data_IF_109572641528
#
_entry.id   IF_109572641528
#
_cell.length_a   1.000
_cell.length_b   1.000
_cell.length_c   1.000
_cell.angle_alpha   90.00
_cell.angle_beta   90.00
_cell.angle_gamma   90.00
#
_symmetry.space_group_name_H-M   'P 1'
#
loop_
_entity.id
_entity.type
_entity.pdbx_description
1 polymer ?
#
# COMPACT_ATOMS: atom_id res chain seq x y z
N UNK A 1 7.04 -15.32 -4.28
CA UNK A 1 7.73 -14.02 -3.31
C UNK A 1 8.79 -13.58 -3.98
N UNK A 2 8.36 -12.27 -4.12
CA UNK A 2 9.91 -11.57 -4.26
C UNK A 2 10.63 -11.11 -3.64
N UNK A 3 12.33 -11.20 -3.66
CA UNK A 3 12.92 -10.73 -2.50
C UNK A 3 13.84 -9.42 -2.79
N UNK A 4 13.61 -8.50 -2.30
CA UNK A 4 14.32 -7.19 -1.78
C UNK A 4 15.71 -7.53 -1.72
N UNK A 5 16.46 -7.22 -2.11
CA UNK A 5 17.73 -7.13 -1.64
C UNK A 5 18.28 -5.51 -1.78
N UNK A 6 19.12 -5.43 -0.64
CA UNK A 6 19.66 -4.35 -0.31
C UNK A 6 21.05 -4.28 0.65
N UNK A 7 21.97 -3.35 0.30
CA UNK A 7 23.12 -3.18 0.89
C UNK A 7 22.75 -2.40 2.32
N UNK A 8 21.66 -1.76 2.31
CA UNK A 8 21.61 -0.92 3.43
C UNK A 8 21.07 -1.65 4.54
N UNK A 9 20.84 -0.70 5.79
CA UNK A 9 20.39 -2.10 7.15
C UNK A 9 19.05 -1.25 7.30
N UNK A 10 18.60 -0.30 6.54
CA UNK A 10 17.12 -0.18 6.63
C UNK A 10 16.25 0.73 5.18
N UNK A 11 15.20 0.23 5.18
CA UNK A 11 14.39 0.40 3.92
C UNK A 11 13.41 1.55 4.63
N UNK A 12 13.11 2.88 3.97
CA UNK A 12 12.36 3.65 4.10
C UNK A 12 10.81 3.21 3.19
N UNK A 13 9.50 2.65 3.51
CA UNK A 13 9.03 2.51 2.45
C UNK A 13 7.33 3.56 2.20
N UNK A 14 7.17 3.91 1.39
CA UNK A 14 6.03 4.90 1.61
C UNK A 14 5.01 4.05 1.13
N UNK A 15 3.82 4.16 1.66
CA UNK A 15 2.72 3.82 1.46
C UNK A 15 1.40 4.39 1.28
N UNK A 16 0.55 4.35 -0.05
CA UNK A 16 -0.67 4.90 -0.27
C UNK A 16 -1.96 3.86 -0.78
N UNK A 17 -2.79 4.57 -0.84
CA UNK A 17 -3.87 3.53 -1.80
C UNK A 17 -5.37 4.52 -2.06
N UNK A 18 -5.96 3.54 -2.90
CA UNK A 18 -7.63 4.77 -2.99
C UNK A 18 -7.46 6.01 -2.99
N UNK A 19 -6.51 6.09 -4.25
CA UNK A 19 -6.30 7.55 -4.92
C UNK A 19 -7.28 7.91 -6.01
N UNK A 20 -8.00 7.23 -6.36
CA UNK A 20 -9.20 7.37 -6.89
C UNK A 20 -9.42 8.28 -8.17
N UNK A 21 -8.09 8.68 -8.39
CA UNK A 21 -7.81 10.15 -9.24
C UNK A 21 -8.02 9.72 -11.34
N UNK A 22 -8.80 10.53 -11.84
CA UNK A 22 -9.41 12.02 -11.40
C UNK A 22 -10.77 11.71 -10.30
N UNK A 23 -11.44 10.58 -10.37
CA UNK A 23 -12.72 10.73 -10.18
C UNK A 23 -13.26 11.43 -9.00
N UNK A 24 -12.13 11.56 -7.88
CA UNK A 24 -12.58 11.76 -6.51
C UNK A 24 -11.53 13.14 -6.18
N UNK A 25 -10.89 13.93 -7.16
CA UNK A 25 -9.47 14.75 -6.89
C UNK A 25 -8.35 14.32 -8.15
N UNK A 26 -7.20 14.88 -7.57
CA UNK A 26 -5.93 14.93 -8.30
C UNK A 26 -5.22 14.35 -7.15
N UNK A 27 -4.33 13.57 -7.47
CA UNK A 27 -2.92 13.02 -6.92
C UNK A 27 -2.43 14.16 -6.26
N UNK A 28 -2.77 14.27 -3.92
CA UNK A 28 -1.78 15.44 -3.67
C UNK A 28 -0.74 15.39 -3.49
N UNK A 29 0.26 16.75 -4.29
CA UNK A 29 1.20 16.78 -4.86
C UNK A 29 1.91 16.92 -3.79
N UNK A 30 1.22 17.67 -2.47
CA UNK A 30 2.33 17.77 -1.24
C UNK A 30 2.61 16.53 -0.16
N UNK A 31 1.85 14.82 -0.96
CA UNK A 31 2.55 13.56 -0.32
C UNK A 31 3.27 13.22 -1.20
N UNK A 32 3.17 13.58 -2.51
CA UNK A 32 4.43 13.04 -3.58
C UNK A 32 5.78 13.31 -2.98
N UNK A 33 6.00 15.15 -2.46
CA UNK A 33 6.78 15.86 -2.10
C UNK A 33 7.42 15.73 -0.86
N UNK A 34 6.92 15.18 -0.01
CA UNK A 34 6.83 14.36 1.45
C UNK A 34 7.67 13.16 1.42
N UNK A 35 7.13 12.44 0.13
CA UNK A 35 8.20 10.90 -0.38
C UNK A 35 9.26 11.61 -0.72
N UNK A 36 9.22 11.93 -1.66
CA UNK A 36 10.42 13.01 -2.32
C UNK A 36 11.37 13.61 -1.38
N UNK A 37 11.03 14.21 -0.31
CA UNK A 37 11.95 14.74 0.44
C UNK A 37 12.58 13.86 1.48
N UNK A 38 11.58 12.81 1.82
CA UNK A 38 11.92 11.70 2.70
C UNK A 38 12.93 10.87 2.11
N UNK A 39 12.75 10.80 0.97
CA UNK A 39 14.00 10.13 -0.32
C UNK A 39 13.46 8.13 0.22
N UNK A 40 12.52 8.26 0.06
CA UNK A 40 11.76 6.91 0.49
C UNK A 40 12.51 5.72 -0.82
N UNK A 41 12.70 4.72 -0.48
CA UNK A 41 13.22 3.63 -0.58
C UNK A 41 12.40 2.79 -2.07
N UNK A 42 11.13 2.87 -1.80
CA UNK A 42 9.99 2.52 -2.40
C UNK A 42 8.85 2.93 -1.97
N UNK A 43 8.05 2.99 -3.31
CA UNK A 43 6.71 3.03 -3.11
C UNK A 43 5.78 2.01 -3.09
N UNK A 44 4.86 1.74 -1.89
CA UNK A 44 3.68 0.53 -2.46
C UNK A 44 2.34 1.30 -2.63
N UNK A 45 2.01 1.03 -3.64
CA UNK A 45 0.46 1.44 -3.72
C UNK A 45 -0.61 0.28 -3.84
N UNK A 46 -1.67 0.28 -2.82
CA UNK A 46 -2.81 -0.72 -2.75
C UNK A 46 -3.89 -1.02 -3.32
N UNK A 47 -3.61 -0.14 -4.73
CA UNK A 47 -5.01 -0.39 -5.94
C UNK A 47 -5.59 1.09 -5.73
N UNK A 48 -6.93 1.15 -6.84
CA UNK A 48 -8.02 1.95 -7.28
C UNK A 48 -6.92 3.01 -7.51
N UNK A 49 -5.61 3.00 -8.42
CA UNK A 49 -5.56 4.01 -9.58
C UNK A 49 -6.67 5.20 -10.57
N UNK A 50 -7.98 3.55 -10.80
CA UNK A 50 -8.85 3.92 -11.19
C UNK A 50 -8.37 4.58 -13.06
N UNK A 51 -7.60 4.44 -13.82
CA UNK A 51 -6.99 4.68 -14.58
C UNK A 51 -5.70 4.49 -14.60
N UNK A 52 -5.07 4.39 -16.84
CA UNK A 52 -3.83 3.85 -16.08
C UNK A 52 -2.93 5.52 -16.66
N UNK A 53 -3.44 6.36 -16.64
CA UNK A 53 -2.66 8.13 -16.45
C UNK A 53 -2.26 7.93 -15.10
N UNK A 54 -3.19 7.97 -13.85
CA UNK A 54 -2.55 7.98 -12.75
C UNK A 54 -1.71 6.82 -12.58
N UNK A 55 -1.48 5.88 -12.77
CA UNK A 55 -0.42 4.98 -12.85
C UNK A 55 0.68 5.30 -13.52
N UNK A 56 0.76 5.69 -14.07
CA UNK A 56 1.87 6.26 -15.54
C UNK A 56 2.37 7.61 -14.13
N UNK A 57 1.36 8.45 -13.25
CA UNK A 57 2.29 10.08 -13.11
C UNK A 57 2.84 9.10 -11.55
N UNK A 58 2.79 7.73 -11.13
CA UNK A 58 3.60 7.42 -10.19
C UNK A 58 4.82 6.62 -10.62
N UNK A 59 5.04 5.93 -11.62
CA UNK A 59 6.02 5.67 -12.46
C UNK A 59 6.79 6.42 -13.17
N UNK A 60 6.35 7.84 -13.18
CA UNK A 60 7.27 8.90 -13.64
C UNK A 60 7.35 9.40 -12.66
N UNK A 61 7.52 9.80 -11.40
CA UNK A 61 7.75 10.51 -9.92
C UNK A 61 8.94 9.36 -9.62
N UNK A 62 8.54 7.83 -9.11
CA UNK A 62 9.31 7.11 -8.65
C UNK A 62 10.04 5.99 -9.07
N UNK A 63 9.73 5.64 -10.34
CA UNK A 63 10.40 5.03 -11.48
C UNK A 63 10.34 3.34 -11.26
N UNK A 64 9.78 2.39 -12.08
CA UNK A 64 9.64 1.23 -12.24
C UNK A 64 9.95 0.66 -11.58
N UNK A 65 11.36 0.60 -10.75
CA UNK A 65 12.25 -0.52 -10.16
C UNK A 65 11.38 -0.25 -7.98
N UNK A 66 11.23 0.86 -8.31
CA UNK A 66 10.99 1.61 -6.81
C UNK A 66 9.34 1.93 -6.48
N UNK A 67 8.29 1.25 -7.79
CA UNK A 67 7.17 1.21 -7.73
C UNK A 67 6.57 0.14 -7.59
N UNK A 68 5.83 -0.72 -6.45
CA UNK A 68 5.36 -1.80 -6.10
C UNK A 68 3.75 -1.19 -5.90
N UNK A 69 2.80 -2.25 -7.09
CA UNK A 69 1.32 -2.21 -6.49
C UNK A 69 0.79 -3.38 -7.11
N UNK A 70 -0.36 -3.22 -6.25
CA UNK A 70 -1.64 -4.04 -6.76
C UNK A 70 -2.58 -3.72 -7.43
N UNK A 71 -3.45 -4.75 -8.21
CA UNK A 71 -4.65 -3.99 -8.35
C UNK A 71 -5.47 -3.91 -7.28
N UNK A 72 -6.66 -2.73 -7.94
CA UNK A 72 -7.90 -2.63 -7.16
C UNK A 72 -9.02 -2.59 -7.57
N UNK A 73 -9.96 -2.85 -6.89
CA UNK A 73 -11.42 -3.31 -7.56
C UNK A 73 -12.04 -2.23 -8.77
N UNK A 74 -11.15 -1.02 -8.06
CA UNK A 74 -12.07 0.37 -9.32
C UNK A 74 -10.79 0.54 -10.36
N UNK A 75 -9.65 -0.23 -10.46
CA UNK A 75 -8.97 -0.41 -11.84
C UNK A 75 -9.67 -1.03 -13.08
N UNK A 76 -10.40 -0.54 -13.56
CA UNK A 76 -11.29 -0.65 -14.32
C UNK A 76 -10.48 -1.11 -15.99
N UNK A 77 -9.48 -0.17 -16.07
CA UNK A 77 -8.61 0.45 -17.18
C UNK A 77 -7.64 -1.18 -17.15
N UNK A 78 -8.06 -1.78 -18.81
CA UNK A 78 -7.55 -2.96 -19.32
C UNK A 78 -6.17 -3.19 -19.06
N UNK A 79 -5.58 -1.96 -19.31
CA UNK A 79 -3.59 -1.64 -19.31
C UNK A 79 -3.43 -2.03 -17.82
N UNK A 80 -4.23 -1.24 -16.79
CA UNK A 80 -3.76 -1.94 -15.59
C UNK A 80 -3.94 -3.53 -14.86
N UNK A 81 -5.34 -4.04 -15.77
CA UNK A 81 -5.61 -5.41 -15.31
C UNK A 81 -4.59 -6.33 -16.06
N UNK A 82 -3.60 -5.77 -16.82
CA UNK A 82 -2.39 -6.72 -17.67
C UNK A 82 -1.62 -6.50 -16.97
N UNK A 83 -0.79 -5.66 -16.47
CA UNK A 83 0.32 -5.00 -15.79
C UNK A 83 0.29 -5.15 -14.04
N UNK A 84 -0.67 -5.15 -13.23
CA UNK A 84 -0.95 -5.52 -12.08
C UNK A 84 -1.38 -6.40 -11.71
N UNK A 85 -1.00 -7.26 -10.63
CA UNK A 85 -1.24 -8.16 -10.32
C UNK A 85 -2.02 -7.87 -9.06
N UNK A 86 -3.55 -9.00 -8.51
CA UNK A 86 -4.12 -8.77 -7.37
C UNK A 86 -3.34 -8.95 -6.29
N UNK A 87 -2.37 -9.54 -5.89
CA UNK A 87 -1.49 -9.66 -4.75
C UNK A 87 0.34 -9.69 -4.88
N UNK A 88 0.40 -9.28 -3.87
CA UNK A 88 2.15 -9.32 -3.84
C UNK A 88 2.98 -9.74 -3.11
N UNK A 89 3.44 -10.77 -2.92
CA UNK A 89 4.25 -11.41 -2.09
C UNK A 89 6.10 -10.88 -2.07
N UNK A 90 6.25 -10.07 -0.75
CA UNK A 90 7.68 -9.73 -0.87
C UNK A 90 8.13 -10.72 0.03
N UNK A 91 9.96 -10.28 0.61
CA UNK A 91 10.30 -10.31 1.26
C UNK A 91 11.82 -9.35 1.79
N UNK A 92 11.76 -8.71 2.68
CA UNK A 92 12.26 -7.69 2.94
C UNK A 92 13.16 -7.88 3.99
N UNK A 93 14.58 -7.69 4.34
CA UNK A 93 15.38 -8.54 5.40
C UNK A 93 14.63 -9.53 5.88
N UNK A 94 14.55 -10.87 5.83
CA UNK A 94 13.64 -11.77 6.12
C UNK A 94 11.89 -11.91 6.40
N UNK A 95 11.95 -10.47 6.69
CA UNK A 95 9.84 -9.81 6.82
C UNK A 95 9.41 -10.89 5.61
N UNK A 96 8.36 -11.31 5.97
CA UNK A 96 7.34 -11.50 5.02
C UNK A 96 6.63 -10.77 4.93
N UNK A 97 6.01 -9.80 3.87
CA UNK A 97 4.80 -9.06 3.45
C UNK A 97 4.15 -9.56 2.53
N UNK A 98 2.58 -9.61 2.74
CA UNK A 98 1.52 -9.94 1.79
C UNK A 98 0.98 -8.42 1.47
N UNK A 99 0.84 -7.97 0.22
CA UNK A 99 0.16 -7.06 -0.56
C UNK A 99 -1.30 -7.64 -1.10
N UNK A 100 -2.16 -6.74 -0.80
CA UNK A 100 -3.83 -6.85 -1.69
C UNK A 100 -4.46 -5.73 -1.64
N UNK A 101 -5.07 -5.36 -2.55
CA UNK A 101 -6.07 -4.48 -2.26
C UNK A 101 -7.39 -4.38 -1.18
N UNK A 102 -7.57 -5.70 -1.14
CA UNK A 102 -9.07 -6.10 -0.19
C UNK A 102 -9.97 -6.16 -0.71
N UNK A 103 -10.56 -6.59 0.35
CA UNK A 103 -12.21 -6.60 -0.31
C UNK A 103 -13.29 -6.41 1.16
N UNK A 104 -14.35 -5.59 1.10
CA UNK A 104 -15.51 -5.95 2.26
C UNK A 104 -15.57 -4.60 2.70
N UNK A 105 -16.31 -4.67 3.94
CA UNK A 105 -16.19 -3.25 4.74
C UNK A 105 -15.33 -3.05 5.83
N UNK A 106 -15.03 -2.30 6.21
CA UNK A 106 -13.76 -2.14 7.46
C UNK A 106 -13.81 -2.87 9.08
N UNK A 107 -15.09 -3.34 9.30
CA UNK A 107 -15.18 -3.95 10.58
C UNK A 107 -15.00 -5.46 9.46
N UNK A 108 -15.05 -6.12 8.59
CA UNK A 108 -14.99 -7.45 7.89
C UNK A 108 -13.61 -7.56 7.40
N UNK A 109 -12.63 -6.43 7.11
CA UNK A 109 -11.29 -6.71 6.48
C UNK A 109 -10.59 -7.67 6.87
N UNK A 110 -10.28 -7.73 7.81
CA UNK A 110 -9.41 -8.73 8.34
C UNK A 110 -9.78 -9.97 8.52
N UNK A 111 -11.00 -10.28 8.57
CA UNK A 111 -11.76 -11.63 8.93
C UNK A 111 -11.42 -12.09 7.09
N UNK A 112 -11.70 -11.09 6.30
CA UNK A 112 -11.97 -11.58 4.51
C UNK A 112 -10.41 -11.99 4.08
N UNK A 113 -9.91 -10.81 4.51
CA UNK A 113 -8.48 -10.99 4.53
C UNK A 113 -8.07 -12.75 4.91
N UNK A 114 -8.56 -13.19 5.99
CA UNK A 114 -7.99 -14.67 6.68
C UNK A 114 -8.89 -15.67 5.91
N UNK A 115 -9.64 -15.23 5.24
CA UNK A 115 -10.73 -16.36 4.83
C UNK A 115 -10.16 -16.33 3.70
N UNK A 116 -9.54 -15.71 2.62
CA UNK A 116 -9.26 -15.59 0.95
C UNK A 116 -7.85 -15.68 1.18
N UNK A 117 -7.17 -15.35 1.43
CA UNK A 117 -5.97 -15.79 1.45
C UNK A 117 -5.22 -16.91 2.41
N UNK A 118 -3.69 -17.62 1.63
CA UNK A 118 -3.17 -18.31 3.08
C UNK A 118 -2.25 -17.32 3.33
N UNK A 119 -2.39 -16.42 4.71
CA UNK A 119 -1.73 -15.62 5.17
C UNK A 119 -0.37 -16.00 5.95
N UNK A 120 -0.32 -17.53 6.26
CA UNK A 120 0.26 -18.50 7.77
C UNK A 120 1.60 -17.92 6.57
N UNK A 121 2.53 -17.48 7.69
CA UNK A 121 4.41 -17.57 7.72
C UNK A 121 4.34 -15.56 7.32
N UNK A 122 3.49 -15.06 6.84
CA UNK A 122 3.77 -13.19 6.71
C UNK A 122 3.86 -12.39 7.63
N UNK A 123 4.33 -11.96 7.98
CA UNK A 123 4.72 -11.13 9.16
C UNK A 123 4.04 -10.32 8.96
N UNK A 124 3.73 -9.25 7.77
CA UNK A 124 3.17 -8.17 7.86
C UNK A 124 1.91 -8.53 6.65
N UNK A 125 0.97 -7.78 7.09
CA UNK A 125 -0.29 -7.57 5.69
C UNK A 125 -0.79 -6.32 5.30
N UNK A 126 -0.20 -5.81 4.25
CA UNK A 126 -0.59 -4.20 3.71
C UNK A 126 -2.35 -4.10 2.77
N UNK A 127 -2.24 -3.19 2.98
CA UNK A 127 -3.81 -3.86 2.24
C UNK A 127 -4.63 -2.06 1.98
N UNK A 128 -5.55 -2.09 1.05
CA UNK A 128 -6.40 -0.44 1.17
C UNK A 128 -7.67 -0.65 1.41
N UNK A 129 -8.54 -0.65 0.09
CA UNK A 129 -10.05 -0.90 -0.11
C UNK A 129 -10.84 -0.67 1.11
N UNK A 130 -10.51 0.00 2.58
CA UNK A 130 -11.57 0.74 3.35
C UNK A 130 -11.28 2.17 3.56
N UNK A 131 -10.52 2.77 2.94
CA UNK A 131 -10.65 4.43 2.97
C UNK A 131 -9.86 4.90 4.14
N UNK A 132 -9.76 3.52 5.42
CA UNK A 132 -9.11 4.34 6.79
C UNK A 132 -7.92 3.78 7.17
N UNK A 133 -6.94 5.00 7.84
CA UNK A 133 -6.06 4.02 8.22
C UNK A 133 -5.94 2.85 8.74
N UNK A 134 -5.46 1.71 9.30
CA UNK A 134 -5.58 0.67 10.28
C UNK A 134 -3.73 0.41 10.35
N UNK A 135 -3.62 0.22 11.87
CA UNK A 135 -2.22 -0.27 11.84
C UNK A 135 -2.45 -0.46 13.70
N UNK A 136 -2.44 -2.27 13.42
CA UNK A 136 -2.77 -3.29 14.29
C UNK A 136 -1.99 -4.30 14.28
N UNK A 137 -1.04 -4.86 15.44
CA UNK A 137 -0.70 -5.93 15.82
C UNK A 137 -1.67 -6.74 15.97
N UNK A 138 -1.72 -8.42 15.53
CA UNK A 138 -2.91 -9.44 15.74
C UNK A 138 -2.35 -10.19 17.27
N UNK A 139 -3.16 -10.89 17.60
CA UNK A 139 -2.80 -12.20 18.65
C UNK A 139 -2.26 -13.21 18.13
N UNK A 140 -2.09 -13.33 16.43
CA UNK A 140 -1.26 -13.89 15.39
C UNK A 140 0.18 -13.84 15.69
N UNK A 141 0.76 -12.52 15.90
CA UNK A 141 2.06 -11.99 15.68
C UNK A 141 1.74 -11.16 14.52
N UNK A 142 0.56 -11.04 13.96
CA UNK A 142 0.92 -10.49 12.23
C UNK A 142 0.74 -8.84 12.76
N UNK A 143 1.18 -7.92 11.52
CA UNK A 143 1.28 -6.72 11.89
C UNK A 143 -0.23 -6.71 10.49
N UNK A 144 -1.36 -5.77 10.74
CA UNK A 144 -1.90 -5.21 9.70
C UNK A 144 -2.47 -4.28 9.53
N UNK A 145 -2.14 -3.58 8.12
CA UNK A 145 -1.37 -2.00 8.11
C UNK A 145 -1.95 -1.58 6.79
N UNK A 146 -3.15 -0.94 6.83
CA UNK A 146 -3.63 0.10 5.75
C UNK A 146 -2.95 1.74 5.53
N UNK A 147 -2.53 2.31 4.73
CA UNK A 147 -3.00 4.31 4.82
C UNK A 147 -3.93 4.47 4.76
N UNK A 148 -4.88 3.99 4.24
CA UNK A 148 -6.30 4.61 4.04
C UNK A 148 -6.18 5.24 2.76
N UNK A 149 -6.78 6.18 2.74
CA UNK A 149 -7.04 7.19 1.29
C UNK A 149 -6.55 8.77 2.04
N UNK A 150 -5.62 9.01 0.26
CA UNK A 150 -5.37 10.51 0.70
C UNK A 150 -6.34 11.31 -0.35
N UNK A 151 -7.40 10.94 -0.89
CA UNK A 151 -8.50 11.87 -1.53
C UNK A 151 -9.79 11.81 -1.22
N UNK A 152 -10.29 10.75 -0.69
CA UNK A 152 -11.80 10.25 -0.70
C UNK A 152 -11.95 10.53 0.79
N UNK A 153 -12.81 11.51 0.88
CA UNK A 153 -13.85 11.50 2.08
C UNK A 153 -15.21 11.35 2.54
N UNK A 154 -15.42 10.01 1.43
CA UNK A 154 -17.29 9.94 1.38
C UNK A 154 -17.31 8.41 2.58
N UNK A 155 -15.99 8.22 2.67
CA UNK A 155 -15.87 6.55 3.58
C UNK A 155 -15.24 6.85 4.83
N UNK A 156 -14.33 8.06 4.60
CA UNK A 156 -13.60 8.12 5.75
C UNK A 156 -13.59 10.07 6.06
N UNK A 157 -13.74 10.75 7.14
CA UNK A 157 -13.28 11.80 7.77
C UNK A 157 -12.03 12.06 7.69
N UNK A 158 -11.63 10.47 7.54
CA UNK A 158 -9.42 11.06 7.54
C UNK A 158 -8.88 11.21 6.39
N UNK A 159 -8.44 11.60 5.53
CA UNK A 159 -7.19 11.24 4.99
C UNK A 159 -5.70 11.02 5.37
N UNK A 160 -5.51 10.43 4.97
CA UNK A 160 -4.23 9.55 5.45
C UNK A 160 -3.16 8.80 4.19
N UNK A 161 -2.16 8.89 4.35
CA UNK A 161 -0.78 8.15 3.95
C UNK A 161 0.07 7.61 4.62
N UNK A 162 1.05 6.84 4.52
CA UNK A 162 1.64 5.92 5.81
C UNK A 162 3.18 5.85 5.10
N UNK A 163 4.35 5.37 5.81
CA UNK A 163 5.51 4.91 5.68
C UNK A 163 5.67 3.65 6.80
N UNK A 164 6.44 3.38 6.09
CA UNK A 164 7.28 1.81 6.86
C UNK A 164 8.77 1.93 6.98
N UNK A 165 8.86 1.90 7.73
CA UNK A 165 10.35 1.46 8.42
C UNK A 165 10.57 0.48 8.29
N UNK A 166 11.72 -0.22 7.70
CA UNK A 166 12.07 -1.78 7.88
C UNK A 166 13.04 -1.86 8.16
N UNK A 167 13.64 -3.17 8.94
CA UNK A 167 15.30 -3.36 8.92
C UNK A 167 14.95 -4.80 9.53
N UNK A 168 16.73 -5.39 9.66
CA UNK A 168 16.29 -7.43 10.04
C UNK A 168 15.55 -6.99 11.75
N UNK A 169 15.62 -6.53 11.84
CA UNK A 169 14.97 -6.19 13.81
C UNK A 169 13.80 -5.58 14.22
N UNK A 170 13.69 -4.45 13.37
CA UNK A 170 12.00 -3.67 13.60
C UNK A 170 11.35 -3.50 12.09
N UNK A 171 10.25 -3.75 12.69
CA UNK A 171 8.72 -3.01 11.78
C UNK A 171 8.74 -2.16 12.06
N UNK A 172 8.39 -0.66 11.91
CA UNK A 172 7.54 0.45 12.55
C UNK A 172 7.28 0.99 11.27
N UNK A 173 5.82 0.81 11.64
CA UNK A 173 4.77 1.37 10.21
C UNK A 173 4.56 2.99 10.79
N UNK A 174 4.26 4.17 10.28
CA UNK A 174 3.77 5.33 10.64
C UNK A 174 2.01 5.94 9.96
N UNK A 175 1.38 5.99 10.38
CA UNK A 175 -0.06 6.94 9.50
C UNK A 175 0.62 8.01 9.50
N UNK A 176 0.10 9.02 8.18
CA UNK A 176 -0.12 10.48 8.61
C UNK A 176 -1.30 10.81 7.98
N UNK A 177 -1.96 11.42 8.85
CA UNK A 177 -3.40 12.00 8.95
C UNK A 177 -3.23 13.53 8.03
N UNK A 178 -3.55 13.56 7.60
CA UNK A 178 -4.12 14.87 6.74
C UNK A 178 -5.82 15.60 6.49
#
# INVERSE_FOLDING_TARGET
MKKIQTQKDELLIGLISDTHCPSRGDVPQDIIQAFQEKNIDYLFHLGDFCNYETYQFFLDNFGKERLIAVLGNMDSDSKLKEILPETQELEIFSHKIFMTHGMGGPNMIIRRLNKNYKLEGFDIVIFGHVHRPYNEKKDDGRLYLSPGTPTDKRFTDINSYGYLKISKEKIEPKIIEI
#
